data_IF_330911921797
#
_entry.id   IF_330911921797
#
_cell.length_a   1.000
_cell.length_b   1.000
_cell.length_c   1.000
_cell.angle_alpha   90.00
_cell.angle_beta   90.00
_cell.angle_gamma   90.00
#
_symmetry.space_group_name_H-M   'P 1'
#
loop_
_entity.id
_entity.type
_entity.pdbx_description
1 polymer ?
#
# COMPACT_ATOMS: atom_id res chain seq x y z
N UNK A 1 -10.27 29.09 -38.79
CA UNK A 1 -10.67 27.85 -39.56
C UNK A 1 -8.98 27.05 -38.70
N UNK A 2 -8.78 26.99 -37.11
CA UNK A 2 -7.63 26.18 -36.52
C UNK A 2 -8.38 25.56 -35.68
N UNK A 3 -9.41 25.69 -34.67
CA UNK A 3 -10.08 25.35 -33.77
C UNK A 3 -10.67 23.96 -33.84
N UNK A 4 -11.41 23.98 -34.95
CA UNK A 4 -12.01 22.26 -35.13
C UNK A 4 -10.48 21.16 -35.86
N UNK A 5 -9.51 21.89 -35.83
CA UNK A 5 -8.05 20.56 -36.04
C UNK A 5 -7.61 20.21 -34.48
N UNK A 6 -7.57 21.04 -33.59
CA UNK A 6 -7.34 20.58 -32.73
C UNK A 6 -8.03 19.60 -31.75
N UNK A 7 -9.32 19.83 -31.98
CA UNK A 7 -10.45 19.32 -31.46
C UNK A 7 -10.55 17.62 -32.29
N UNK A 8 -10.25 17.74 -33.36
CA UNK A 8 -9.88 16.04 -33.64
C UNK A 8 -8.98 15.46 -33.33
N UNK A 9 -7.87 16.02 -33.02
CA UNK A 9 -6.56 15.72 -32.47
C UNK A 9 -6.52 14.77 -30.75
N UNK A 10 -7.24 16.00 -29.95
CA UNK A 10 -7.54 15.49 -28.83
C UNK A 10 -8.53 14.13 -29.02
N UNK A 11 -9.51 14.23 -29.79
CA UNK A 11 -10.57 13.13 -29.54
C UNK A 11 -9.83 11.58 -30.17
N UNK A 12 -9.31 11.98 -31.14
CA UNK A 12 -8.29 10.91 -31.77
C UNK A 12 -7.81 9.90 -30.58
N UNK A 13 -6.56 10.93 -29.40
CA UNK A 13 -5.73 10.38 -28.34
C UNK A 13 -6.77 9.99 -27.06
N UNK A 14 -8.03 10.20 -27.14
CA UNK A 14 -8.83 9.83 -26.52
C UNK A 14 -9.36 8.90 -26.21
N UNK A 15 -9.52 8.49 -27.78
CA UNK A 15 -9.91 6.99 -28.09
C UNK A 15 -9.13 5.87 -28.05
N UNK A 16 -7.56 6.66 -28.08
CA UNK A 16 -6.55 5.64 -28.26
C UNK A 16 -6.37 5.23 -27.39
N UNK A 17 -6.45 6.14 -25.96
CA UNK A 17 -6.06 5.70 -25.01
C UNK A 17 -6.88 4.73 -23.81
N UNK A 18 -8.66 4.66 -24.22
CA UNK A 18 -9.41 3.98 -23.61
C UNK A 18 -9.11 2.39 -24.53
N UNK A 19 -8.44 2.11 -25.65
CA UNK A 19 -8.05 0.70 -26.29
C UNK A 19 -6.79 0.16 -26.36
N UNK A 20 -6.45 0.90 -24.91
CA UNK A 20 -5.57 -0.56 -24.76
C UNK A 20 -5.90 -1.41 -23.65
N UNK A 21 -6.12 -2.54 -24.28
CA UNK A 21 -6.09 -3.91 -23.44
C UNK A 21 -5.05 -4.03 -22.53
N UNK A 22 -5.95 -4.41 -21.18
CA UNK A 22 -4.97 -4.40 -19.85
C UNK A 22 -4.01 -5.72 -20.27
N UNK A 23 -2.66 -6.03 -19.74
CA UNK A 23 -2.35 -7.49 -19.71
C UNK A 23 -3.05 -8.32 -18.91
N UNK A 24 -3.40 -8.94 -19.58
CA UNK A 24 -4.07 -10.43 -18.79
C UNK A 24 -2.97 -10.79 -18.22
N UNK A 25 -4.19 -11.39 -17.25
CA UNK A 25 -3.19 -11.80 -15.99
C UNK A 25 -2.82 -13.07 -16.11
N UNK A 26 -1.81 -13.69 -16.94
CA UNK A 26 -1.28 -14.78 -17.12
C UNK A 26 -0.61 -15.51 -16.30
N UNK A 27 -1.35 -16.53 -15.15
CA UNK A 27 -1.33 -17.57 -14.45
C UNK A 27 -0.35 -18.69 -14.94
N UNK A 28 1.56 -17.76 -14.54
CA UNK A 28 2.00 -18.76 -14.67
C UNK A 28 2.31 -20.07 -13.53
N UNK A 29 2.17 -21.20 -13.61
CA UNK A 29 2.18 -21.96 -12.82
C UNK A 29 3.35 -22.43 -12.52
N UNK A 30 4.30 -21.55 -11.19
CA UNK A 30 5.56 -22.00 -11.17
C UNK A 30 6.05 -22.69 -9.95
N UNK A 31 5.94 -24.23 -10.34
CA UNK A 31 6.75 -25.27 -9.29
C UNK A 31 6.99 -24.96 -8.15
N UNK A 32 6.61 -25.17 -7.16
CA UNK A 32 7.64 -24.87 -5.62
C UNK A 32 8.95 -24.67 -6.08
N UNK A 33 9.55 -24.05 -6.06
CA UNK A 33 10.90 -23.24 -5.11
C UNK A 33 10.80 -22.78 -3.99
N UNK A 34 11.09 -23.86 -2.82
CA UNK A 34 11.15 -23.40 -1.47
C UNK A 34 12.23 -22.35 -1.18
N UNK A 35 12.07 -20.89 -1.82
CA UNK A 35 12.51 -19.55 -1.23
C UNK A 35 12.86 -20.04 0.31
N UNK A 36 14.65 -20.34 0.40
CA UNK A 36 14.71 -20.31 1.69
C UNK A 36 14.54 -19.30 2.45
N UNK A 37 13.19 -19.54 3.03
CA UNK A 37 13.08 -17.79 3.90
C UNK A 37 13.79 -17.45 4.59
N UNK A 38 14.22 -16.24 4.58
CA UNK A 38 14.86 -15.42 5.48
C UNK A 38 13.25 -15.60 6.63
N UNK A 39 13.94 -15.22 8.09
CA UNK A 39 12.60 -15.48 9.05
C UNK A 39 11.97 -14.24 8.46
N UNK A 40 10.64 -14.15 8.66
CA UNK A 40 9.71 -12.64 8.24
C UNK A 40 10.01 -12.32 9.23
N UNK A 41 11.33 -11.02 9.07
CA UNK A 41 11.42 -10.47 9.89
C UNK A 41 10.76 -9.58 9.78
N UNK A 42 9.97 -9.00 11.23
CA UNK A 42 9.60 -7.84 11.42
C UNK A 42 10.06 -6.62 11.77
N UNK A 43 9.62 -5.32 11.53
CA UNK A 43 9.86 -4.41 11.89
C UNK A 43 8.98 -3.14 11.41
N UNK A 44 8.20 -2.04 12.18
CA UNK A 44 7.57 -1.08 11.98
C UNK A 44 8.33 0.05 12.83
N UNK A 45 8.02 1.59 12.16
CA UNK A 45 8.09 2.64 12.97
C UNK A 45 7.24 3.81 12.17
N UNK A 46 6.50 4.26 12.79
CA UNK A 46 5.19 5.35 12.26
C UNK A 46 5.16 6.71 13.21
N UNK A 47 4.51 7.28 12.67
CA UNK A 47 4.04 8.29 13.17
C UNK A 47 2.40 9.42 13.03
N UNK A 48 1.98 10.15 13.33
CA UNK A 48 0.72 10.42 13.08
C UNK A 48 1.15 11.66 12.20
N UNK A 49 0.82 12.09 11.34
CA UNK A 49 0.81 13.25 10.76
C UNK A 49 -0.21 14.16 10.78
N UNK A 50 -1.63 13.57 11.18
CA UNK A 50 -2.89 14.50 11.43
C UNK A 50 -3.64 14.27 12.75
N UNK A 51 -3.02 15.37 13.32
CA UNK A 51 -4.02 14.96 14.62
C UNK A 51 -5.51 14.84 14.68
N UNK A 52 -5.78 14.32 15.09
CA UNK A 52 -7.10 13.69 15.66
C UNK A 52 -7.32 14.48 16.88
N UNK A 53 -8.45 15.07 17.28
CA UNK A 53 -8.77 15.49 18.54
C UNK A 53 -9.99 14.95 19.67
N UNK A 54 -10.49 13.86 18.89
CA UNK A 54 -11.76 13.51 19.21
C UNK A 54 -11.29 11.89 19.51
N UNK A 55 -10.35 11.61 20.03
CA UNK A 55 -10.56 9.99 20.79
C UNK A 55 -11.67 9.38 22.05
N UNK A 56 -12.19 8.84 20.70
CA UNK A 56 -12.90 7.86 22.17
C UNK A 56 -12.59 6.99 22.64
N UNK A 57 -12.91 6.30 23.76
CA UNK A 57 -13.18 4.83 24.14
C UNK A 57 -12.71 4.02 23.45
N UNK A 58 -11.98 3.35 23.05
CA UNK A 58 -11.72 2.22 21.87
C UNK A 58 -11.14 2.75 20.84
N UNK A 59 -10.96 4.09 20.65
CA UNK A 59 -10.42 4.19 19.08
C UNK A 59 -9.02 3.67 19.20
N UNK A 60 -8.57 3.44 17.66
CA UNK A 60 -7.25 2.90 17.51
C UNK A 60 -6.27 3.89 17.05
N UNK A 61 -5.31 4.34 17.31
CA UNK A 61 -4.76 5.40 16.69
C UNK A 61 -4.06 4.85 15.79
N UNK A 62 -4.39 5.49 14.33
CA UNK A 62 -3.55 5.18 13.23
C UNK A 62 -2.75 5.90 13.23
N UNK A 63 -1.20 5.34 12.95
CA UNK A 63 0.10 5.95 12.82
C UNK A 63 0.14 5.97 11.18
N UNK A 64 -0.73 7.09 10.36
CA UNK A 64 -0.81 6.77 8.80
C UNK A 64 0.64 7.07 7.92
N UNK A 65 1.46 7.83 8.48
CA UNK A 65 2.61 7.82 8.04
C UNK A 65 3.74 7.16 8.59
N UNK A 66 4.35 6.04 7.36
CA UNK A 66 5.22 5.11 7.50
C UNK A 66 6.71 5.55 7.46
N UNK A 67 7.17 5.20 8.45
CA UNK A 67 8.89 5.56 8.19
C UNK A 67 9.89 3.82 7.86
N UNK A 68 9.39 2.96 8.29
CA UNK A 68 9.65 1.84 7.89
C UNK A 68 8.83 0.71 8.24
N UNK A 69 8.52 -0.63 7.60
CA UNK A 69 7.60 -1.41 7.70
C UNK A 69 8.37 -3.07 7.14
N UNK A 70 8.78 -2.88 7.56
CA UNK A 70 10.35 -4.35 6.91
C UNK A 70 8.97 -5.61 7.19
N UNK A 71 8.44 -6.57 6.08
CA UNK A 71 7.78 -7.74 5.76
C UNK A 71 6.22 -7.39 5.75
N UNK A 72 5.55 -5.72 5.41
CA UNK A 72 4.30 -5.29 5.58
C UNK A 72 3.53 -5.75 6.38
N UNK A 73 3.92 -5.90 7.93
CA UNK A 73 3.01 -6.27 9.04
C UNK A 73 2.10 -5.21 9.59
N UNK A 74 2.85 -3.84 9.41
CA UNK A 74 2.14 -2.60 9.96
C UNK A 74 1.27 -2.21 8.60
N UNK A 75 -0.51 -2.17 9.00
CA UNK A 75 -1.13 -1.02 8.63
C UNK A 75 -1.37 -0.13 8.86
N UNK A 76 -1.38 0.77 7.76
CA UNK A 76 -1.27 2.15 8.20
C UNK A 76 -2.72 2.60 8.09
N UNK A 77 -3.84 2.40 7.51
CA UNK A 77 -5.25 2.36 7.61
C UNK A 77 -6.01 2.09 8.61
N UNK A 78 -5.45 0.69 9.61
CA UNK A 78 -6.30 0.12 10.67
C UNK A 78 -5.25 0.58 12.13
N UNK A 79 -4.28 1.06 12.33
CA UNK A 79 -2.96 1.31 12.49
C UNK A 79 -2.79 -0.06 13.21
N UNK A 80 -2.42 -1.28 12.94
CA UNK A 80 -2.35 -2.40 13.34
C UNK A 80 -1.33 -3.17 12.71
N UNK A 81 -0.57 -3.64 13.71
CA UNK A 81 0.42 -4.51 13.45
C UNK A 81 -0.14 -6.39 13.35
N UNK A 82 0.00 -7.27 12.72
CA UNK A 82 -0.01 -8.53 12.43
C UNK A 82 1.57 -9.09 12.29
N UNK A 83 1.42 -9.80 13.86
CA UNK A 83 2.53 -10.73 13.94
C UNK A 83 3.02 -11.86 12.89
N UNK A 84 3.89 -11.74 12.33
CA UNK A 84 3.53 -13.25 11.09
C UNK A 84 4.17 -14.08 12.00
N UNK A 85 4.98 -14.50 12.99
CA UNK A 85 5.45 -15.64 13.18
C UNK A 85 5.56 -15.64 14.87
N UNK A 86 4.97 -16.82 15.63
CA UNK A 86 5.50 -16.76 17.29
C UNK A 86 6.98 -16.23 17.11
N UNK A 87 6.78 -15.22 18.67
CA UNK A 87 8.07 -14.76 19.04
C UNK A 87 7.93 -13.58 19.83
N UNK A 88 8.96 -12.81 20.39
CA UNK A 88 8.70 -12.18 21.26
C UNK A 88 9.05 -10.72 20.11
N UNK A 89 8.05 -9.52 20.52
CA UNK A 89 7.81 -8.36 20.10
C UNK A 89 8.04 -7.42 21.17
N UNK A 90 8.64 -5.52 20.40
CA UNK A 90 8.70 -4.79 21.50
C UNK A 90 7.95 -3.26 20.57
N UNK A 91 7.29 -3.20 21.70
CA UNK A 91 6.43 -1.60 21.08
C UNK A 91 7.13 -0.93 22.15
N UNK A 92 7.19 0.80 21.44
CA UNK A 92 7.32 1.55 21.99
C UNK A 92 6.76 2.72 21.43
N UNK A 93 6.28 3.73 21.91
CA UNK A 93 5.37 4.59 21.23
C UNK A 93 5.46 6.36 22.12
N UNK A 94 5.10 7.34 21.31
CA UNK A 94 5.13 8.96 22.75
C UNK A 94 4.18 9.29 21.66
N UNK A 95 2.58 9.68 22.61
CA UNK A 95 1.78 10.80 21.69
C UNK A 95 1.84 11.90 21.88
#
# INVERSE_FOLDING_TARGET
MKIQRQTSMVKRKISQLEKKPSPSKERRPTTGVRSTSFPDNAAFSAYVSVYETDISKDFTIQFDTIITNIGNHYNNHTGAFTAPQHGVYVFTWNL
#
